data_IF_507359401455
#
_entry.id   IF_507359401455
#
_cell.length_a   1.000
_cell.length_b   1.000
_cell.length_c   1.000
_cell.angle_alpha   90.00
_cell.angle_beta   90.00
_cell.angle_gamma   90.00
#
_symmetry.space_group_name_H-M   'P 1'
#
loop_
_entity.id
_entity.type
_entity.pdbx_description
1 polymer ?
#
# COMPACT_ATOMS: atom_id res chain seq x y z
N UNK A 1 27.77 -24.45 -14.19
CA UNK A 1 26.76 -24.95 -13.11
C UNK A 1 26.41 -23.85 -12.36
N UNK A 2 25.16 -23.99 -11.19
CA UNK A 2 24.85 -23.13 -10.05
C UNK A 2 25.81 -23.79 -9.19
N UNK A 3 26.48 -23.01 -8.07
CA UNK A 3 26.86 -23.70 -6.61
C UNK A 3 26.17 -24.09 -5.81
N UNK A 4 26.07 -24.71 -4.47
CA UNK A 4 25.31 -25.14 -3.99
C UNK A 4 25.24 -23.64 -2.85
N UNK A 5 26.24 -22.89 -2.72
CA UNK A 5 26.31 -21.96 -2.15
C UNK A 5 25.08 -21.10 -3.06
N UNK A 6 25.12 -20.53 -4.08
CA UNK A 6 24.69 -20.07 -4.89
C UNK A 6 22.91 -19.82 -4.67
N UNK A 7 22.85 -21.36 -4.62
CA UNK A 7 21.56 -22.15 -4.51
C UNK A 7 21.13 -21.54 -3.01
N UNK A 8 21.52 -22.06 -2.15
CA UNK A 8 21.88 -21.78 -0.86
C UNK A 8 21.47 -19.99 -0.17
N UNK A 9 22.08 -19.34 -0.71
CA UNK A 9 21.84 -17.72 -0.87
C UNK A 9 20.55 -17.17 -1.85
N UNK A 10 20.11 -17.75 -3.11
CA UNK A 10 18.89 -17.69 -3.34
C UNK A 10 17.73 -18.27 -2.63
N UNK A 11 17.44 -19.00 -2.12
CA UNK A 11 16.55 -19.68 -1.02
C UNK A 11 16.76 -18.55 0.35
N UNK A 12 17.95 -18.03 1.06
CA UNK A 12 17.79 -17.27 1.82
C UNK A 12 17.35 -15.86 1.70
N UNK A 13 17.54 -15.51 0.31
CA UNK A 13 16.97 -14.36 -0.05
C UNK A 13 15.26 -14.22 -0.44
N UNK A 14 15.02 -15.46 -0.35
CA UNK A 14 13.64 -15.52 -0.84
C UNK A 14 12.97 -15.64 0.51
N UNK A 15 13.83 -16.64 1.18
CA UNK A 15 13.17 -16.25 2.92
C UNK A 15 13.00 -14.90 3.25
N UNK A 16 14.00 -14.35 3.49
CA UNK A 16 13.93 -12.96 3.82
C UNK A 16 12.93 -12.08 3.19
N UNK A 17 12.77 -12.15 1.85
CA UNK A 17 11.63 -11.71 1.44
C UNK A 17 10.23 -11.95 1.93
N UNK A 18 9.93 -13.14 1.94
CA UNK A 18 8.79 -13.62 2.49
C UNK A 18 8.43 -13.31 4.04
N UNK A 19 9.27 -13.23 4.70
CA UNK A 19 9.27 -12.93 6.10
C UNK A 19 9.30 -11.55 6.72
N UNK A 20 9.72 -10.61 5.28
CA UNK A 20 9.70 -9.04 5.35
C UNK A 20 8.58 -8.85 5.26
N UNK A 21 7.76 -9.23 3.88
CA UNK A 21 6.32 -9.02 3.57
C UNK A 21 5.69 -9.44 4.66
N UNK A 22 5.52 -11.05 5.73
CA UNK A 22 4.37 -10.82 6.61
C UNK A 22 4.80 -9.90 8.04
N UNK A 23 6.28 -9.40 8.19
CA UNK A 23 6.29 -8.44 9.18
C UNK A 23 5.90 -6.96 8.66
N UNK A 24 5.52 -6.76 7.70
CA UNK A 24 4.77 -5.58 7.07
C UNK A 24 3.21 -5.58 6.81
N UNK A 25 2.80 -6.86 6.81
CA UNK A 25 1.70 -7.02 6.96
C UNK A 25 1.12 -6.91 8.08
N UNK A 26 2.01 -7.60 9.03
CA UNK A 26 1.81 -7.09 10.37
C UNK A 26 1.57 -6.00 10.96
N UNK A 27 3.10 -5.14 10.94
CA UNK A 27 3.08 -3.51 10.76
C UNK A 27 1.36 -2.80 10.15
N UNK A 28 1.05 -3.16 9.42
CA UNK A 28 -0.05 -2.11 8.72
C UNK A 28 -1.58 -2.43 9.44
N UNK A 29 -1.52 -4.12 9.86
CA UNK A 29 -2.42 -4.53 10.71
C UNK A 29 -2.51 -3.52 12.13
N UNK A 30 -1.27 -3.60 12.98
CA UNK A 30 -1.13 -2.74 13.68
C UNK A 30 -1.65 -1.67 13.75
N UNK A 31 -1.53 -0.92 13.11
CA UNK A 31 -1.90 0.49 12.60
C UNK A 31 -2.82 1.36 12.45
N UNK A 32 -3.75 -0.48 11.92
CA UNK A 32 -5.43 -0.19 11.47
C UNK A 32 -6.14 -0.69 13.27
N UNK A 33 -5.44 -1.13 13.73
CA UNK A 33 -5.97 -1.55 15.21
C UNK A 33 -5.99 -0.48 16.10
N UNK A 34 -4.62 0.44 15.76
CA UNK A 34 -4.00 1.55 16.82
C UNK A 34 -5.53 2.79 16.39
N UNK A 35 -5.59 2.72 14.82
CA UNK A 35 -6.73 3.72 14.54
C UNK A 35 -7.60 3.44 15.38
N UNK A 36 -8.08 2.02 14.59
CA UNK A 36 -9.73 1.83 15.06
C UNK A 36 -9.75 2.33 16.92
N UNK A 37 -8.68 1.72 17.68
CA UNK A 37 -8.53 1.93 19.35
C UNK A 37 -8.48 3.52 19.58
N UNK A 38 -7.93 4.20 19.24
CA UNK A 38 -8.39 5.86 19.12
C UNK A 38 -9.53 6.19 18.65
N UNK A 39 -10.32 5.72 17.49
CA UNK A 39 -11.82 6.51 17.34
C UNK A 39 -12.37 5.75 18.22
N UNK A 40 -12.14 4.51 18.97
CA UNK A 40 -12.92 4.17 20.16
C UNK A 40 -13.21 4.99 20.67
N UNK A 41 -11.92 5.25 21.54
CA UNK A 41 -11.88 5.66 22.75
C UNK A 41 -12.80 7.04 22.28
N UNK A 42 -12.20 7.92 21.40
CA UNK A 42 -13.04 9.05 20.87
C UNK A 42 -14.59 9.50 20.79
N UNK A 43 -14.85 8.36 20.25
CA UNK A 43 -16.25 7.98 20.21
C UNK A 43 -16.95 8.08 21.58
N UNK A 44 -16.55 7.52 22.59
CA UNK A 44 -17.20 7.00 24.14
C UNK A 44 -16.60 8.33 24.65
N UNK A 45 -16.15 9.15 24.42
CA UNK A 45 -15.29 10.44 25.68
C UNK A 45 -16.56 11.53 24.57
N UNK A 46 -16.60 11.53 23.11
CA UNK A 46 -17.65 12.68 22.53
C UNK A 46 -19.56 12.63 22.68
N UNK A 47 -19.46 10.80 22.77
CA UNK A 47 -21.07 10.42 23.66
C UNK A 47 -21.42 10.72 24.96
N UNK A 48 -20.19 10.49 25.75
CA UNK A 48 -20.46 11.04 27.04
C UNK A 48 -20.74 12.57 27.22
N UNK A 49 -20.22 13.41 26.60
CA UNK A 49 -19.79 14.55 26.59
C UNK A 49 -21.37 15.19 25.90
N UNK A 50 -21.22 14.53 25.17
CA UNK A 50 -23.04 14.34 24.13
C UNK A 50 -24.36 14.29 25.28
N UNK A 51 -24.32 13.29 25.72
CA UNK A 51 -25.10 12.50 26.77
C UNK A 51 -25.30 13.75 28.20
N UNK A 52 -23.97 14.28 28.20
CA UNK A 52 -24.38 15.37 29.30
C UNK A 52 -24.54 16.83 28.88
N UNK A 53 -24.68 16.96 28.18
CA UNK A 53 -25.08 18.59 27.33
C UNK A 53 -26.38 18.24 26.75
N UNK A 54 -27.04 17.15 26.49
CA UNK A 54 -28.53 17.13 26.28
C UNK A 54 -29.21 16.71 27.89
N UNK A 55 -28.69 16.43 28.87
CA UNK A 55 -29.40 16.16 29.83
C UNK A 55 -29.13 17.63 30.85
N UNK A 56 -28.36 18.79 30.52
CA UNK A 56 -27.99 19.94 30.65
C UNK A 56 -28.92 20.98 30.10
N UNK A 57 -29.38 20.44 29.15
CA UNK A 57 -30.54 21.27 28.44
C UNK A 57 -31.66 21.87 28.99
N UNK A 58 -32.21 23.06 28.92
CA UNK A 58 -33.18 23.74 30.35
C UNK A 58 -34.23 23.92 29.34
N UNK A 59 -34.20 23.84 27.94
CA UNK A 59 -35.57 23.94 27.04
C UNK A 59 -35.47 23.15 25.64
N UNK A 60 -36.07 23.08 24.70
CA UNK A 60 -36.20 22.57 23.94
C UNK A 60 -35.43 23.45 22.18
N UNK A 61 -34.44 24.45 22.35
CA UNK A 61 -33.94 25.04 21.37
C UNK A 61 -32.32 24.63 21.68
N UNK A 62 -32.15 24.75 23.31
CA UNK A 62 -30.97 24.22 23.65
C UNK A 62 -30.50 23.00 23.60
N UNK A 63 -32.30 21.70 23.70
CA UNK A 63 -31.60 21.02 23.05
C UNK A 63 -31.47 20.28 21.77
N UNK A 64 -32.05 21.15 20.54
CA UNK A 64 -31.85 21.19 19.11
C UNK A 64 -30.17 21.62 19.24
N UNK A 65 -30.17 22.39 19.39
CA UNK A 65 -28.57 23.06 19.35
C UNK A 65 -27.99 21.97 19.60
N UNK A 66 -27.98 21.15 20.75
CA UNK A 66 -26.78 20.58 21.06
C UNK A 66 -26.73 19.62 20.08
N UNK A 67 -28.09 18.87 19.45
CA UNK A 67 -28.23 17.64 18.18
C UNK A 67 -27.64 18.02 17.16
N UNK A 68 -27.21 19.59 16.89
CA UNK A 68 -27.26 19.71 15.40
C UNK A 68 -25.36 20.28 15.62
N UNK A 69 -24.90 20.75 16.91
CA UNK A 69 -23.34 20.78 17.13
C UNK A 69 -22.55 19.91 17.10
N UNK A 70 -23.65 18.27 17.78
CA UNK A 70 -22.93 17.13 17.71
C UNK A 70 -22.53 16.10 16.41
N UNK A 71 -23.43 16.74 15.45
CA UNK A 71 -23.11 16.04 13.80
C UNK A 71 -22.14 16.27 13.20
N UNK A 72 -21.83 17.54 13.05
CA UNK A 72 -20.97 18.22 12.24
C UNK A 72 -19.44 17.59 12.48
N UNK A 73 -19.11 17.61 13.78
CA UNK A 73 -17.59 17.20 14.39
C UNK A 73 -17.61 15.80 14.47
N UNK A 74 -18.69 15.06 14.77
CA UNK A 74 -18.83 13.03 14.21
C UNK A 74 -18.38 13.29 12.54
N UNK A 75 -19.31 13.89 11.74
CA UNK A 75 -19.03 13.70 10.36
C UNK A 75 -17.77 13.84 10.19
N UNK A 76 -16.89 15.10 10.39
CA UNK A 76 -15.55 15.73 10.31
C UNK A 76 -14.79 14.43 10.76
N UNK A 77 -14.71 13.65 12.11
CA UNK A 77 -14.18 12.54 12.66
C UNK A 77 -14.29 11.67 11.86
N UNK A 78 -15.71 10.57 11.15
CA UNK A 78 -15.68 10.15 10.57
C UNK A 78 -14.76 10.54 8.41
N UNK A 79 -15.13 11.84 8.95
CA UNK A 79 -13.74 11.77 7.51
C UNK A 79 -12.79 11.54 7.70
N UNK A 80 -12.23 12.10 8.50
CA UNK A 80 -10.76 12.24 8.96
C UNK A 80 -10.23 10.46 9.29
N UNK A 81 -11.07 9.63 10.15
CA UNK A 81 -11.03 8.04 10.25
C UNK A 81 -10.66 7.50 8.70
N UNK A 82 -11.54 7.71 7.58
CA UNK A 82 -11.21 7.40 6.33
C UNK A 82 -10.14 7.81 5.86
N UNK A 83 -9.54 8.47 6.13
CA UNK A 83 -8.19 9.45 5.68
C UNK A 83 -7.18 8.49 5.56
N UNK A 84 -7.23 8.79 7.29
CA UNK A 84 -6.25 7.75 7.77
C UNK A 84 -6.34 5.87 7.58
N UNK A 85 -7.59 5.58 7.67
CA UNK A 85 -7.29 4.22 6.66
C UNK A 85 -7.02 3.84 5.46
N UNK A 86 -7.25 4.88 5.05
CA UNK A 86 -6.92 5.17 3.30
C UNK A 86 -5.14 4.92 3.12
N UNK A 87 -4.32 6.02 3.91
CA UNK A 87 -3.22 6.46 4.43
C UNK A 87 -2.71 5.03 4.43
N UNK A 88 -3.18 4.08 5.88
CA UNK A 88 -2.71 3.19 5.73
C UNK A 88 -2.86 2.36 4.58
N UNK A 89 -3.55 1.98 4.07
CA UNK A 89 -3.68 0.90 2.99
C UNK A 89 -2.67 1.34 1.66
N UNK A 90 -3.07 2.60 1.59
CA UNK A 90 -1.88 3.11 0.40
C UNK A 90 -0.58 3.00 0.71
N UNK A 91 -0.19 3.21 1.92
CA UNK A 91 1.22 3.11 2.79
C UNK A 91 1.44 1.78 2.35
N UNK A 92 1.14 0.63 2.94
CA UNK A 92 1.37 -0.98 2.86
C UNK A 92 1.61 -1.15 1.17
N UNK A 93 0.31 -0.95 0.69
CA UNK A 93 0.90 -0.70 -0.80
C UNK A 93 1.52 -0.73 -1.99
N UNK A 94 2.25 0.90 -1.19
CA UNK A 94 3.30 1.46 -1.90
C UNK A 94 4.70 0.55 -1.62
N UNK A 95 5.00 0.04 0.01
CA UNK A 95 6.08 -0.78 0.25
C UNK A 95 6.10 -2.15 -0.03
N UNK A 96 4.89 -2.77 -0.21
CA UNK A 96 4.79 -4.26 -1.07
C UNK A 96 4.92 -3.79 -2.93
N UNK A 97 4.66 -2.86 -2.82
CA UNK A 97 5.11 -2.50 -4.56
C UNK A 97 6.82 -2.32 -4.69
N UNK A 98 7.48 -1.63 -4.04
CA UNK A 98 8.63 -1.04 -3.61
C UNK A 98 9.68 -2.63 -3.10
N UNK A 99 9.01 -3.28 -2.58
CA UNK A 99 9.67 -4.62 -2.33
C UNK A 99 9.66 -5.52 -3.32
N UNK A 100 8.06 -5.76 -4.02
CA UNK A 100 8.41 -6.83 -5.37
C UNK A 100 9.07 -5.92 -6.29
N UNK A 101 9.06 -4.79 -6.79
CA UNK A 101 10.06 -4.08 -7.58
C UNK A 101 11.37 -4.43 -7.39
N UNK A 102 11.99 -4.36 -5.85
CA UNK A 102 13.16 -4.71 -5.64
C UNK A 102 13.76 -6.41 -6.17
N UNK A 103 13.01 -7.25 -5.05
CA UNK A 103 13.19 -8.62 -5.83
C UNK A 103 13.39 -8.98 -7.27
N UNK A 104 12.61 -8.42 -8.16
CA UNK A 104 12.20 -8.48 -9.66
C UNK A 104 13.78 -7.89 -9.65
N UNK A 105 14.21 -6.41 -9.92
CA UNK A 105 15.60 -6.15 -9.98
C UNK A 105 16.52 -7.10 -9.50
N UNK A 106 16.39 -8.16 -8.49
CA UNK A 106 17.80 -8.68 -7.87
C UNK A 106 17.70 -9.95 -8.82
N UNK A 107 16.23 -10.33 -9.33
CA UNK A 107 16.17 -11.95 -9.73
C UNK A 107 16.72 -11.28 -11.13
N UNK A 108 16.30 -10.02 -12.04
CA UNK A 108 17.15 -10.17 -12.93
C UNK A 108 18.48 -10.18 -13.15
N UNK A 109 18.96 -9.19 -12.01
CA UNK A 109 20.78 -8.92 -12.12
C UNK A 109 21.00 -10.66 -12.10
N UNK A 110 20.75 -11.46 -11.33
CA UNK A 110 21.07 -12.84 -11.43
C UNK A 110 20.93 -13.46 -12.83
N UNK A 111 19.81 -13.27 -12.96
CA UNK A 111 19.18 -14.06 -14.33
C UNK A 111 20.53 -13.57 -15.58
N UNK A 112 20.58 -12.39 -15.17
CA UNK A 112 21.90 -11.80 -16.60
C UNK A 112 23.21 -12.29 -16.11
N UNK A 113 23.80 -12.85 -15.18
CA UNK A 113 25.06 -12.93 -14.89
C UNK A 113 24.94 -14.55 -14.72
N UNK A 114 23.89 -15.03 -14.73
CA UNK A 114 24.14 -16.59 -15.25
C UNK A 114 23.86 -17.07 -16.70
N UNK A 115 23.26 -15.99 -17.32
CA UNK A 115 23.43 -15.92 -18.87
C UNK A 115 24.41 -15.11 -19.37
N UNK A 116 25.45 -14.45 -18.51
CA UNK A 116 26.67 -14.33 -19.48
C UNK A 116 28.10 -15.00 -18.75
N UNK A 117 27.64 -15.88 -17.47
CA UNK A 117 28.14 -16.76 -17.72
C UNK A 117 28.02 -18.07 -18.58
N UNK A 118 26.79 -18.70 -18.72
CA UNK A 118 26.67 -19.43 -19.77
C UNK A 118 27.11 -19.04 -20.97
N UNK A 119 27.19 -16.98 -21.67
CA UNK A 119 27.68 -16.80 -22.83
C UNK A 119 29.51 -17.58 -22.99
N UNK A 120 30.03 -16.81 -21.81
CA UNK A 120 31.38 -17.05 -22.19
C UNK A 120 31.91 -18.52 -22.14
N UNK A 121 30.83 -19.84 -21.99
CA UNK A 121 31.19 -21.09 -21.83
C UNK A 121 30.75 -21.74 -23.37
N UNK A 122 30.36 -20.88 -24.32
CA UNK A 122 29.62 -21.51 -25.27
C UNK A 122 30.60 -21.85 -26.55
N UNK A 123 30.14 -23.45 -26.88
CA UNK A 123 31.66 -23.64 -28.32
C UNK A 123 31.47 -22.72 -29.40
N UNK A 124 32.70 -22.98 -30.31
CA UNK A 124 32.21 -22.27 -31.71
C UNK A 124 31.12 -22.97 -32.21
N UNK A 125 29.72 -21.66 -32.93
CA UNK A 125 28.34 -22.05 -33.77
C UNK A 125 28.10 -22.22 -32.67
N UNK A 126 27.63 -21.47 -31.14
CA UNK A 126 26.42 -20.90 -30.20
C UNK A 126 26.32 -19.22 -30.83
N UNK A 127 26.60 -19.04 -31.09
CA UNK A 127 26.25 -17.35 -31.27
C UNK A 127 24.84 -16.93 -31.86
N UNK A 128 24.08 -17.88 -32.33
CA UNK A 128 22.42 -17.86 -32.69
C UNK A 128 21.71 -18.30 -31.59
N UNK A 129 22.12 -19.26 -29.97
CA UNK A 129 21.61 -19.09 -29.14
C UNK A 129 21.66 -18.17 -28.26
N UNK A 130 22.90 -17.81 -28.28
CA UNK A 130 23.40 -16.59 -27.08
C UNK A 130 22.29 -15.26 -27.38
N UNK A 131 22.39 -15.19 -29.16
CA UNK A 131 21.64 -13.50 -29.43
C UNK A 131 20.17 -13.75 -29.14
N UNK A 132 19.35 -15.30 -29.41
CA UNK A 132 17.69 -15.54 -28.90
C UNK A 132 17.92 -15.52 -27.29
N UNK A 133 18.99 -15.84 -26.56
CA UNK A 133 18.50 -15.73 -24.89
C UNK A 133 18.53 -14.50 -24.28
N UNK A 134 19.72 -13.64 -25.12
CA UNK A 134 20.08 -12.01 -24.97
C UNK A 134 18.32 -11.02 -25.90
N UNK A 135 17.49 -11.28 -26.73
CA UNK A 135 16.44 -11.20 -27.05
C UNK A 135 15.39 -11.48 -26.19
N UNK A 136 15.22 -12.58 -26.06
CA UNK A 136 14.16 -13.36 -24.50
C UNK A 136 14.33 -12.08 -23.94
N UNK A 137 15.66 -11.82 -23.31
CA UNK A 137 15.69 -11.33 -21.99
C UNK A 137 15.27 -10.00 -21.96
N UNK A 138 15.55 -9.32 -23.18
CA UNK A 138 14.75 -7.56 -23.89
C UNK A 138 13.57 -7.77 -23.55
N UNK A 139 12.80 -8.31 -24.33
CA UNK A 139 11.78 -8.98 -24.56
C UNK A 139 11.24 -9.07 -22.79
N UNK A 140 11.43 -10.05 -22.14
CA UNK A 140 11.11 -9.72 -20.56
C UNK A 140 11.16 -8.47 -19.56
N UNK A 141 12.58 -8.02 -19.96
CA UNK A 141 12.53 -6.78 -19.06
C UNK A 141 11.52 -5.93 -19.55
N UNK A 142 11.58 -5.66 -20.97
CA UNK A 142 10.21 -4.61 -21.62
C UNK A 142 8.84 -5.03 -21.25
N UNK A 143 8.31 -5.95 -21.24
CA UNK A 143 7.16 -6.40 -20.34
C UNK A 143 6.79 -5.79 -19.10
N UNK A 144 7.88 -6.47 -18.70
CA UNK A 144 7.86 -6.10 -16.52
C UNK A 144 7.69 -4.47 -16.67
N UNK A 145 8.50 -3.87 -17.35
CA UNK A 145 8.47 -2.11 -17.33
C UNK A 145 7.08 -1.58 -17.59
N UNK A 146 6.29 -2.73 -18.72
CA UNK A 146 5.34 -2.00 -19.25
C UNK A 146 4.23 -2.37 -17.89
N UNK A 147 4.19 -3.50 -17.49
CA UNK A 147 3.17 -3.89 -16.13
C UNK A 147 3.51 -3.00 -15.32
N UNK A 148 4.83 -2.95 -14.69
CA UNK A 148 4.86 -1.75 -13.70
C UNK A 148 4.02 -0.32 -13.79
N UNK A 149 4.70 0.11 -14.93
CA UNK A 149 3.76 1.65 -15.46
C UNK A 149 2.53 1.51 -15.41
N UNK A 150 1.91 0.00 -15.84
CA UNK A 150 0.10 0.17 -15.68
C UNK A 150 0.06 0.32 -14.05
N UNK A 151 0.75 -0.42 -13.70
CA UNK A 151 0.40 -0.84 -11.88
C UNK A 151 0.35 0.75 -10.97
N UNK A 152 1.49 1.22 -11.36
CA UNK A 152 1.68 2.71 -11.19
C UNK A 152 0.65 3.67 -11.85
N UNK A 153 0.59 4.02 -12.86
CA UNK A 153 -0.92 4.54 -13.23
C UNK A 153 -2.55 4.20 -12.23
N UNK A 154 -2.47 2.60 -12.48
CA UNK A 154 -3.79 2.12 -11.75
C UNK A 154 -3.40 2.97 -10.18
N UNK A 155 -2.49 3.01 -9.63
CA UNK A 155 -2.09 3.45 -7.83
C UNK A 155 -2.65 5.03 -7.86
N UNK A 156 -2.12 5.70 -8.86
CA UNK A 156 -2.43 7.45 -9.46
C UNK A 156 -3.90 7.24 -9.47
N UNK A 157 -4.51 6.80 -10.33
CA UNK A 157 -6.06 7.19 -10.77
C UNK A 157 -6.75 6.65 -9.06
N UNK A 158 -6.44 5.70 -8.50
CA UNK A 158 -6.66 5.18 -7.63
C UNK A 158 -7.14 6.27 -6.26
N UNK A 159 -5.85 6.95 -6.29
CA UNK A 159 -5.43 8.32 -5.05
C UNK A 159 -6.27 9.11 -5.91
N UNK A 160 -6.36 9.97 -6.74
CA UNK A 160 -6.81 11.11 -7.61
C UNK A 160 -8.60 10.56 -7.15
N UNK A 161 -9.25 9.59 -7.76
CA UNK A 161 -10.61 9.28 -7.12
C UNK A 161 -10.98 9.55 -5.80
N UNK A 162 -9.58 8.68 -5.10
CA UNK A 162 -10.17 9.24 -3.47
C UNK A 162 -10.28 10.42 -2.77
N UNK A 163 -8.67 11.20 -2.83
CA UNK A 163 -8.97 12.47 -3.02
C UNK A 163 -10.30 13.73 -3.44
N UNK A 164 -10.69 13.03 -5.00
CA UNK A 164 -12.25 13.61 -5.27
C UNK A 164 -12.71 13.59 -4.53
N UNK A 165 -13.36 11.82 -3.61
CA UNK A 165 -14.40 11.60 -3.65
C UNK A 165 -14.59 12.11 -1.94
N UNK A 166 -13.13 12.41 -1.31
CA UNK A 166 -13.28 12.69 -0.43
C UNK A 166 -13.36 14.42 0.17
N UNK A 167 -12.81 15.03 -0.99
CA UNK A 167 -12.80 16.44 -0.78
C UNK A 167 -14.37 17.02 -1.11
N UNK A 168 -14.77 16.31 -1.90
CA UNK A 168 -16.75 15.97 -2.28
C UNK A 168 -17.19 15.87 -0.60
N UNK A 169 -17.39 15.38 0.06
CA UNK A 169 -17.90 15.05 1.08
C UNK A 169 -17.36 15.91 2.25
N UNK A 170 -15.91 16.37 2.10
CA UNK A 170 -16.32 17.79 2.74
C UNK A 170 -16.58 18.89 2.82
N UNK A 171 -17.12 18.93 1.45
CA UNK A 171 -17.92 20.24 1.12
C UNK A 171 -19.07 20.10 0.62
N UNK A 172 -19.46 19.22 1.14
CA UNK A 172 -21.28 18.40 1.18
C UNK A 172 -21.16 18.95 2.77
N UNK A 173 -20.13 18.26 4.01
CA UNK A 173 -20.66 18.68 5.04
C UNK A 173 -20.62 19.90 5.55
N UNK A 174 -19.79 20.92 4.94
CA UNK A 174 -19.83 22.18 5.27
C UNK A 174 -21.09 23.71 4.40
N UNK A 175 -21.90 22.78 3.68
CA UNK A 175 -22.85 23.55 2.77
C UNK A 175 -24.13 23.10 3.70
N UNK A 176 -24.26 22.30 4.86
CA UNK A 176 -25.14 22.06 5.41
C UNK A 176 -25.08 23.18 6.90
#
# INVERSE_FOLDING_TARGET
MLTIEQITAAQQSQLNTLFGFGAKAVESAEKVIELNLQASKALLADSAEYTKSLLSAKDAQAFLKVQTEFVQPLAEKSAAYGRHLYDIAAGANAEFTQAAEAQTASAQKQFASAVEAAVKNVPQGGEAAVAAIKNAMTGANTAFEQVQKVVKQATEVAESNFKAVTASATKAAKAK
#
